data_IF_288435596667
#
_entry.id   IF_288435596667
#
_cell.length_a   1.000
_cell.length_b   1.000
_cell.length_c   1.000
_cell.angle_alpha   90.00
_cell.angle_beta   90.00
_cell.angle_gamma   90.00
#
_symmetry.space_group_name_H-M   'P 1'
#
loop_
_entity.id
_entity.type
_entity.pdbx_description
1 polymer ?
#
# COMPACT_ATOMS: atom_id res chain seq x y z
N UNK A 1 5.16 33.77 54.88
CA UNK A 1 4.94 32.38 53.56
C UNK A 1 5.48 32.84 52.42
N UNK A 2 5.61 34.32 52.47
CA UNK A 2 5.89 35.33 51.23
C UNK A 2 6.82 35.28 50.91
N UNK A 3 7.68 35.07 51.95
CA UNK A 3 9.42 35.66 51.81
C UNK A 3 10.21 34.61 50.88
N UNK A 4 9.71 33.47 51.97
CA UNK A 4 10.62 32.49 50.77
C UNK A 4 10.45 32.11 49.38
N UNK A 5 9.57 32.51 48.86
CA UNK A 5 9.06 32.76 47.29
C UNK A 5 10.18 33.78 46.77
N UNK A 6 9.84 35.09 47.31
CA UNK A 6 11.26 36.55 46.86
C UNK A 6 12.40 35.78 46.74
N UNK A 7 13.17 34.92 48.02
CA UNK A 7 14.49 34.87 48.27
C UNK A 7 14.93 33.97 47.64
N UNK A 8 14.08 32.77 46.56
CA UNK A 8 14.54 31.89 46.00
C UNK A 8 13.71 32.19 44.40
N UNK A 9 13.36 33.02 43.67
CA UNK A 9 12.72 33.64 42.51
C UNK A 9 14.13 33.59 41.78
N UNK A 10 15.13 34.01 41.82
CA UNK A 10 16.93 33.86 40.98
C UNK A 10 16.73 32.13 40.69
N UNK A 11 16.72 31.69 41.83
CA UNK A 11 17.14 30.18 42.03
C UNK A 11 16.28 29.12 41.00
N UNK A 12 14.84 29.57 41.39
CA UNK A 12 13.89 29.34 40.65
C UNK A 12 13.75 29.24 39.00
N UNK A 13 13.94 30.48 39.11
CA UNK A 13 14.11 30.60 36.67
C UNK A 13 15.35 29.88 36.86
N UNK A 14 16.57 29.88 37.32
CA UNK A 14 17.65 29.26 36.67
C UNK A 14 17.32 27.83 36.86
N UNK A 15 16.55 26.94 37.50
CA UNK A 15 16.20 25.84 37.68
C UNK A 15 15.70 25.64 36.03
N UNK A 16 14.05 26.57 36.22
CA UNK A 16 13.09 26.74 34.92
C UNK A 16 13.95 27.03 33.61
N UNK A 17 15.40 27.10 33.36
CA UNK A 17 15.90 27.76 31.98
C UNK A 17 16.71 26.60 32.09
N UNK A 18 17.30 25.48 32.94
CA UNK A 18 18.02 24.10 32.86
C UNK A 18 16.94 23.39 32.50
N UNK A 19 16.00 23.59 33.04
CA UNK A 19 14.82 22.15 32.56
C UNK A 19 14.22 22.91 31.19
N UNK A 20 14.22 23.53 30.57
CA UNK A 20 13.44 24.03 29.85
C UNK A 20 14.86 24.10 28.25
N UNK A 21 15.68 24.52 28.73
CA UNK A 21 16.88 24.00 27.83
C UNK A 21 17.05 22.26 27.75
N UNK A 22 17.24 21.40 28.73
CA UNK A 22 17.04 20.20 28.85
C UNK A 22 15.86 19.97 27.86
N UNK A 23 14.68 20.27 27.60
CA UNK A 23 13.36 19.62 27.17
C UNK A 23 13.86 20.55 25.69
N UNK A 24 14.52 21.86 25.35
CA UNK A 24 14.51 21.97 24.26
C UNK A 24 16.08 21.51 23.30
N UNK A 25 16.51 21.03 24.03
CA UNK A 25 18.02 20.26 23.23
C UNK A 25 17.90 18.54 23.46
N UNK A 26 17.05 18.35 24.54
CA UNK A 26 16.53 17.10 24.24
C UNK A 26 15.41 16.21 23.83
N UNK A 27 14.43 17.71 23.76
CA UNK A 27 13.08 17.18 23.33
C UNK A 27 12.44 17.37 21.79
N UNK A 28 13.38 18.20 21.62
CA UNK A 28 12.98 19.00 19.94
C UNK A 28 13.60 17.98 19.05
N UNK A 29 14.38 16.80 19.36
CA UNK A 29 15.05 16.17 17.94
C UNK A 29 15.22 14.79 18.44
N UNK A 30 14.49 14.11 19.33
CA UNK A 30 14.40 12.48 19.78
C UNK A 30 13.27 12.03 19.76
N UNK A 31 12.65 11.93 18.56
CA UNK A 31 11.30 10.95 18.52
C UNK A 31 11.24 9.77 18.71
N UNK A 32 11.74 9.13 19.48
CA UNK A 32 11.69 7.56 19.51
C UNK A 32 12.66 6.92 19.59
N UNK A 33 14.43 7.38 19.74
CA UNK A 33 15.00 6.56 20.41
C UNK A 33 14.48 5.61 21.99
N UNK A 34 13.43 4.13 21.50
CA UNK A 34 13.48 3.42 22.21
C UNK A 34 14.56 2.88 22.35
N UNK A 35 15.52 2.86 23.15
CA UNK A 35 16.08 1.34 23.42
C UNK A 35 15.21 0.31 23.44
N UNK A 36 15.36 -0.79 22.82
CA UNK A 36 15.43 -1.92 22.98
C UNK A 36 14.87 -2.76 21.80
N UNK A 37 14.39 -2.45 20.41
CA UNK A 37 13.89 -3.36 19.14
C UNK A 37 15.21 -3.33 18.20
N UNK A 38 15.33 -4.07 17.77
CA UNK A 38 16.98 -4.30 17.00
C UNK A 38 15.40 -4.03 15.86
N UNK A 39 16.60 -2.89 14.83
CA UNK A 39 16.40 -2.86 13.18
C UNK A 39 16.54 -3.95 12.58
N UNK A 40 14.48 -3.88 11.86
CA UNK A 40 14.36 -4.86 10.62
C UNK A 40 14.72 -4.90 9.30
N UNK A 41 14.65 -3.41 9.07
CA UNK A 41 14.75 -2.84 7.84
C UNK A 41 15.13 -1.28 7.68
N UNK A 42 16.30 -0.92 7.03
CA UNK A 42 16.80 0.31 6.84
C UNK A 42 16.83 0.15 5.47
N UNK A 43 16.18 1.20 4.79
CA UNK A 43 15.66 2.12 3.83
C UNK A 43 16.09 3.46 3.35
N UNK A 44 17.05 4.13 2.65
CA UNK A 44 17.08 5.37 2.00
C UNK A 44 17.73 5.93 3.08
N UNK A 45 18.68 4.97 3.97
CA UNK A 45 18.78 5.77 5.55
C UNK A 45 17.82 6.16 6.42
N UNK A 46 16.46 5.62 6.25
CA UNK A 46 15.39 5.22 7.16
C UNK A 46 15.78 4.01 8.35
N UNK A 47 15.81 3.99 9.58
CA UNK A 47 15.43 2.45 10.40
C UNK A 47 14.16 2.31 10.91
N UNK A 48 13.40 1.11 10.36
CA UNK A 48 12.68 0.88 10.89
C UNK A 48 13.09 -0.19 11.99
N UNK A 49 12.21 -0.71 13.39
CA UNK A 49 11.85 -1.96 14.28
C UNK A 49 10.62 -1.81 13.40
N UNK A 50 10.35 -3.41 13.62
CA UNK A 50 9.16 -4.01 13.08
C UNK A 50 7.70 -3.85 13.65
N UNK A 51 7.30 -3.16 14.82
CA UNK A 51 6.30 -2.41 15.25
C UNK A 51 6.37 -0.63 14.47
N UNK A 52 7.03 -0.38 13.94
CA UNK A 52 7.05 1.41 13.58
C UNK A 52 6.52 0.73 12.03
N UNK A 53 7.36 -0.74 10.97
CA UNK A 53 7.08 -0.79 10.17
C UNK A 53 5.91 -1.25 9.59
N UNK A 54 5.46 -2.26 10.74
CA UNK A 54 3.54 -2.39 10.59
C UNK A 54 2.47 -1.11 10.94
N UNK A 55 2.85 -0.21 11.40
CA UNK A 55 2.36 1.00 11.69
C UNK A 55 2.46 1.81 10.67
N UNK A 56 2.93 1.88 9.88
CA UNK A 56 3.61 2.42 8.58
C UNK A 56 3.15 2.44 7.48
N UNK A 57 3.13 0.76 7.27
CA UNK A 57 2.21 0.27 6.40
C UNK A 57 0.63 0.40 6.17
N UNK A 58 0.50 -0.43 7.71
CA UNK A 58 -1.56 -0.55 8.31
C UNK A 58 -1.78 0.89 7.75
N UNK A 59 -1.46 2.28 8.31
CA UNK A 59 -2.15 3.19 8.01
C UNK A 59 -2.15 3.56 6.78
N UNK A 60 -1.25 3.92 5.88
CA UNK A 60 -1.28 3.91 4.20
C UNK A 60 -2.23 2.68 3.58
N UNK A 61 -2.08 1.47 3.81
CA UNK A 61 -2.76 0.79 3.64
C UNK A 61 -4.29 0.84 3.56
N UNK A 62 -4.64 0.99 4.96
CA UNK A 62 -6.03 1.20 5.31
C UNK A 62 -6.75 2.69 4.75
N UNK A 63 -6.55 3.31 4.68
CA UNK A 63 -6.14 4.96 3.55
C UNK A 63 -6.84 4.32 2.07
N UNK A 64 -5.77 3.86 1.89
CA UNK A 64 -5.68 3.14 0.41
C UNK A 64 -7.29 2.31 0.10
N UNK A 65 -7.46 1.48 1.05
CA UNK A 65 -8.93 0.58 1.23
C UNK A 65 -9.93 1.81 1.02
N UNK A 66 -9.95 2.09 2.51
CA UNK A 66 -10.90 3.16 2.74
C UNK A 66 -11.52 3.80 1.65
N UNK A 67 -10.21 4.68 0.83
CA UNK A 67 -10.68 5.36 -0.21
C UNK A 67 -11.10 4.39 -1.32
N UNK A 68 -10.80 3.47 -1.92
CA UNK A 68 -11.40 2.54 -2.76
C UNK A 68 -12.46 1.84 -2.57
N UNK A 69 -12.93 1.80 -1.73
CA UNK A 69 -14.93 1.46 -1.39
C UNK A 69 -15.56 2.49 -1.04
N UNK A 70 -15.01 3.49 -0.69
CA UNK A 70 -15.86 4.74 -0.41
C UNK A 70 -16.14 5.70 -1.80
N UNK A 71 -15.09 5.89 -2.34
CA UNK A 71 -15.28 7.09 -3.51
C UNK A 71 -15.96 6.39 -4.93
N UNK A 72 -16.72 7.33 -5.12
CA UNK A 72 -17.69 6.88 -6.00
C UNK A 72 -16.92 6.76 -7.89
N UNK A 73 -16.02 7.59 -8.02
CA UNK A 73 -15.29 7.47 -9.06
C UNK A 73 -14.14 6.36 -9.25
N UNK A 74 -13.56 6.92 -9.91
CA UNK A 74 -12.17 6.02 -11.19
C UNK A 74 -11.47 5.74 -9.57
N UNK A 75 -10.93 4.23 -9.00
CA UNK A 75 -9.82 3.89 -8.51
C UNK A 75 -8.76 3.38 -9.05
N UNK A 76 -8.68 3.12 -10.21
CA UNK A 76 -8.05 2.17 -10.75
C UNK A 76 -6.30 1.97 -10.31
N UNK A 77 -5.63 3.92 -10.63
CA UNK A 77 -4.72 4.26 -10.12
C UNK A 77 -3.79 3.96 -9.10
N UNK A 78 -5.25 3.99 -8.26
CA UNK A 78 -5.45 3.72 -6.56
C UNK A 78 -4.65 2.27 -6.37
N UNK A 79 -5.37 1.35 -6.84
CA UNK A 79 -5.48 -0.02 -6.93
C UNK A 79 -4.22 -0.78 -7.23
N UNK A 80 -3.38 0.15 -8.97
CA UNK A 80 -2.31 0.01 -9.22
C UNK A 80 -1.11 0.43 -8.52
N UNK A 81 -1.35 1.48 -7.75
CA UNK A 81 -0.12 1.56 -6.91
C UNK A 81 -0.01 1.03 -5.62
N UNK A 82 -1.16 0.65 -5.00
CA UNK A 82 -1.15 -0.58 -3.58
C UNK A 82 -0.25 -1.75 -4.28
N UNK A 83 -0.96 -2.10 -5.68
CA UNK A 83 -0.23 -3.42 -5.84
C UNK A 83 1.75 -3.10 -6.70
N UNK A 84 1.93 -2.11 -6.74
CA UNK A 84 2.73 -1.54 -7.56
C UNK A 84 3.93 -1.95 -5.68
N UNK A 85 3.30 -1.17 -4.57
CA UNK A 85 4.13 -0.74 -3.56
C UNK A 85 3.75 -2.34 -2.93
N UNK A 86 3.25 -3.31 -3.00
CA UNK A 86 2.65 -4.84 -2.48
C UNK A 86 3.91 -5.85 -2.85
N UNK A 87 4.60 -5.11 -4.22
CA UNK A 87 5.50 -6.00 -4.53
C UNK A 87 5.01 -7.22 -5.04
N UNK A 88 4.19 -6.60 -6.51
CA UNK A 88 4.03 -7.61 -7.80
C UNK A 88 4.26 -8.98 -8.07
N UNK A 89 5.41 -9.39 -7.63
CA UNK A 89 5.89 -10.74 -7.85
C UNK A 89 5.07 -12.10 -7.18
N UNK A 90 4.41 -12.74 -7.45
CA UNK A 90 3.50 -14.19 -6.68
C UNK A 90 4.75 -14.73 -5.92
N UNK A 91 5.34 -14.19 -5.48
CA UNK A 91 6.04 -15.41 -4.36
C UNK A 91 5.59 -14.16 -2.95
N UNK A 92 5.04 -14.76 -2.14
CA UNK A 92 4.40 -14.63 -1.23
C UNK A 92 4.94 -13.05 -0.40
N UNK A 93 3.78 -12.09 -0.26
CA UNK A 93 3.95 -10.68 0.39
C UNK A 93 5.19 -11.12 1.42
N UNK A 94 6.61 -10.75 1.52
CA UNK A 94 7.13 -10.13 2.83
C UNK A 94 6.94 -9.14 3.09
N UNK A 95 6.19 -8.71 4.26
CA UNK A 95 6.03 -8.17 5.33
C UNK A 95 6.33 -6.70 5.88
N UNK A 96 7.33 -6.25 4.52
CA UNK A 96 8.27 -5.15 4.49
C UNK A 96 8.06 -4.49 2.69
N UNK A 97 7.68 -5.13 2.15
CA UNK A 97 7.70 -4.17 0.78
C UNK A 97 7.25 -3.74 0.00
N UNK A 98 5.65 -3.13 1.04
CA UNK A 98 5.09 -1.75 0.65
C UNK A 98 5.81 -0.75 1.09
N UNK A 99 6.58 -0.76 2.55
CA UNK A 99 7.40 -0.07 2.79
C UNK A 99 8.29 0.60 2.27
N UNK A 100 9.49 -0.63 2.03
CA UNK A 100 10.86 -0.48 1.34
C UNK A 100 10.10 0.60 -0.58
N UNK A 101 9.46 -0.28 -0.98
CA UNK A 101 8.91 0.21 -1.96
C UNK A 101 8.71 1.95 -2.68
N UNK A 102 7.74 2.02 -1.12
CA UNK A 102 7.45 3.49 -1.16
C UNK A 102 8.45 4.63 -0.73
N UNK A 103 9.24 4.18 -0.09
CA UNK A 103 10.63 5.31 0.25
C UNK A 103 11.44 4.73 -1.31
N UNK A 104 11.86 3.82 -1.73
CA UNK A 104 12.38 3.60 -3.38
C UNK A 104 11.58 4.55 -3.86
N UNK A 105 10.24 4.84 -4.48
CA UNK A 105 9.18 5.52 -5.08
C UNK A 105 9.60 7.13 -4.06
N UNK A 106 9.82 7.02 -3.16
CA UNK A 106 9.79 8.82 -2.99
C UNK A 106 11.32 9.05 -3.60
N UNK A 107 12.19 7.96 -3.13
CA UNK A 107 13.70 8.55 -3.44
C UNK A 107 13.44 8.61 -4.98
N UNK A 108 12.93 8.15 -6.02
CA UNK A 108 13.00 7.91 -7.21
C UNK A 108 12.27 9.37 -7.91
N UNK A 109 11.24 9.84 -6.77
CA UNK A 109 9.99 11.32 -7.03
C UNK A 109 11.49 12.31 -6.97
N UNK A 110 11.94 12.16 -6.14
CA UNK A 110 13.30 13.08 -5.55
C UNK A 110 13.79 13.01 -6.73
N UNK A 111 14.75 12.02 -7.22
CA UNK A 111 15.66 12.34 -8.34
C UNK A 111 15.66 12.62 -10.09
N UNK A 112 14.14 12.14 -10.03
CA UNK A 112 13.46 12.36 -11.28
C UNK A 112 13.13 14.13 -11.10
N UNK A 113 12.83 14.61 -10.12
CA UNK A 113 11.93 15.70 -9.97
C UNK A 113 10.96 16.44 -10.16
N UNK A 114 9.87 14.94 -9.65
CA UNK A 114 8.61 14.91 -10.00
C UNK A 114 7.93 14.99 -8.69
N UNK A 115 6.76 16.36 -8.27
CA UNK A 115 6.31 16.66 -7.65
C UNK A 115 4.81 16.97 -8.36
N UNK A 116 3.62 16.47 -7.77
CA UNK A 116 2.32 16.52 -8.20
C UNK A 116 2.07 17.85 -7.34
N UNK A 117 1.64 18.99 -8.00
CA UNK A 117 1.08 20.12 -7.58
C UNK A 117 0.02 19.91 -7.12
N UNK A 118 -0.29 21.20 -6.08
CA UNK A 118 -2.04 21.46 -5.45
C UNK A 118 -2.96 21.06 -6.40
N UNK A 119 -2.84 22.16 -7.28
CA UNK A 119 -4.34 21.84 -8.41
C UNK A 119 -4.37 20.84 -8.82
N UNK A 120 -3.33 19.74 -9.32
CA UNK A 120 -3.00 18.49 -9.89
C UNK A 120 -3.59 17.51 -8.95
N UNK A 121 -3.37 17.48 -7.56
CA UNK A 121 -4.26 16.84 -6.61
C UNK A 121 -5.60 17.14 -6.43
N UNK A 122 -6.18 18.60 -6.53
CA UNK A 122 -7.88 18.52 -6.33
C UNK A 122 -8.42 17.88 -7.27
N UNK A 123 -7.71 18.32 -8.72
CA UNK A 123 -8.22 18.23 -9.81
C UNK A 123 -8.45 16.29 -9.79
N UNK A 124 -7.46 15.39 -9.42
CA UNK A 124 -7.56 13.97 -9.41
C UNK A 124 -8.76 14.18 -7.84
N UNK A 125 -8.64 14.31 -7.08
CA UNK A 125 -10.07 14.08 -6.05
C UNK A 125 -11.08 13.86 -6.76
N UNK A 126 -11.47 15.94 -7.13
CA UNK A 126 -12.71 16.42 -7.78
C UNK A 126 -13.23 15.14 -9.31
N UNK A 127 -12.30 15.24 -10.35
CA UNK A 127 -12.48 14.55 -11.44
C UNK A 127 -12.55 13.78 -11.32
N UNK A 128 -12.02 12.53 -10.42
CA UNK A 128 -11.35 11.36 -10.50
C UNK A 128 -12.05 10.22 -9.49
N UNK A 129 -11.47 10.40 -8.38
CA UNK A 129 -11.93 9.94 -7.18
C UNK A 129 -13.66 10.19 -6.71
N UNK A 130 -13.53 11.30 -6.66
CA UNK A 130 -14.77 12.01 -6.27
C UNK A 130 -16.19 11.99 -7.53
N UNK A 131 -15.71 11.92 -8.91
CA UNK A 131 -16.23 12.20 -9.84
C UNK A 131 -17.69 10.87 -9.84
N UNK A 132 -19.10 11.71 -9.97
CA UNK A 132 -20.62 11.33 -9.77
C UNK A 132 -21.55 11.57 -10.42
N UNK A 133 -22.28 11.32 -11.87
CA UNK A 133 -22.99 11.62 -12.51
C UNK A 133 -23.08 13.10 -13.29
N UNK A 134 -21.91 13.10 -13.84
CA UNK A 134 -21.14 14.68 -14.27
C UNK A 134 -20.65 15.65 -13.48
N UNK A 135 -20.36 15.25 -12.19
CA UNK A 135 -19.88 16.45 -11.73
C UNK A 135 -18.88 15.82 -10.12
N UNK A 136 -17.99 16.44 -9.25
CA UNK A 136 -17.98 16.37 -8.34
C UNK A 136 -18.60 15.76 -7.20
N UNK A 137 -18.99 14.73 -6.24
CA UNK A 137 -19.63 14.31 -5.62
C UNK A 137 -19.59 14.88 -4.31
N UNK A 138 -19.72 15.98 -3.65
CA UNK A 138 -19.31 16.90 -2.23
C UNK A 138 -19.54 16.27 -1.15
N UNK A 139 -21.09 15.50 -1.19
CA UNK A 139 -21.38 14.42 -0.18
C UNK A 139 -20.61 13.39 0.39
N UNK A 140 -20.45 12.77 -0.80
CA UNK A 140 -19.23 11.46 -1.00
C UNK A 140 -18.19 11.44 -0.48
N UNK A 141 -17.50 13.11 -0.96
CA UNK A 141 -16.07 13.59 -0.44
C UNK A 141 -16.00 13.77 1.04
N UNK A 142 -17.25 14.30 1.84
CA UNK A 142 -17.31 15.14 2.85
C UNK A 142 -17.62 13.73 3.74
N UNK A 143 -18.05 13.46 3.11
CA UNK A 143 -18.55 11.66 4.13
C UNK A 143 -17.11 10.88 4.52
N UNK A 144 -16.38 10.85 3.68
CA UNK A 144 -15.06 10.09 3.48
C UNK A 144 -14.21 11.22 4.40
N UNK A 145 -14.18 12.32 4.13
CA UNK A 145 -13.44 13.21 5.06
C UNK A 145 -13.54 13.02 6.81
N UNK A 146 -15.08 13.03 6.70
CA UNK A 146 -15.35 12.99 8.44
C UNK A 146 -15.59 11.74 8.92
N UNK A 147 -16.14 10.55 8.50
CA UNK A 147 -16.16 9.09 8.86
C UNK A 147 -15.46 8.43 7.96
N UNK A 148 -14.80 8.01 7.47
CA UNK A 148 -13.64 7.01 6.70
C UNK A 148 -12.37 7.31 7.19
N UNK A 149 -12.01 8.32 7.03
CA UNK A 149 -10.57 9.63 7.19
C UNK A 149 -10.27 9.45 8.89
N UNK A 150 -11.79 10.49 9.69
CA UNK A 150 -12.08 10.44 11.10
C UNK A 150 -11.45 9.15 11.32
N UNK A 151 -12.39 8.40 11.39
CA UNK A 151 -11.86 6.87 12.00
C UNK A 151 -10.70 6.43 12.02
N UNK A 152 -9.61 6.38 10.33
CA UNK A 152 -8.34 6.10 10.83
C UNK A 152 -7.24 7.33 11.68
N UNK A 153 -8.00 8.38 11.97
CA UNK A 153 -7.41 9.55 12.33
C UNK A 153 -6.51 9.91 11.53
N UNK A 154 -6.73 9.82 9.98
CA UNK A 154 -6.28 10.73 8.97
C UNK A 154 -6.88 11.77 8.71
N UNK A 155 -5.86 12.60 8.04
CA UNK A 155 -6.11 13.95 7.69
C UNK A 155 -6.33 14.39 6.08
N UNK A 156 -6.62 15.71 5.74
CA UNK A 156 -6.58 15.65 4.37
C UNK A 156 -5.52 15.79 4.26
N UNK A 157 -4.56 16.47 5.22
CA UNK A 157 -3.06 16.45 4.00
C UNK A 157 -2.71 15.26 3.94
N UNK A 158 -2.73 13.69 4.99
CA UNK A 158 -2.40 12.17 4.22
C UNK A 158 -3.10 11.90 3.03
N UNK A 159 -4.44 12.55 2.97
CA UNK A 159 -5.10 12.14 1.45
C UNK A 159 -4.46 12.96 0.38
N UNK A 160 -3.66 13.97 0.35
CA UNK A 160 -3.31 15.23 -0.56
C UNK A 160 -2.08 14.52 -0.92
N UNK A 161 -1.19 14.21 0.17
CA UNK A 161 -0.04 13.13 0.31
C UNK A 161 -0.24 11.90 -0.45
N UNK A 162 -1.16 11.08 -0.43
CA UNK A 162 -1.38 10.11 -0.72
C UNK A 162 -1.53 9.97 -2.97
N UNK A 163 -2.48 11.08 -2.70
CA UNK A 163 -3.01 11.09 -3.92
C UNK A 163 -1.42 12.01 -4.90
N UNK A 164 -0.87 12.10 -4.35
CA UNK A 164 0.46 13.18 -5.06
C UNK A 164 1.17 12.09 -5.14
N UNK A 165 1.16 11.21 -4.91
CA UNK A 165 2.54 9.84 -4.49
C UNK A 165 1.56 8.93 -5.92
N UNK A 166 0.70 8.79 -5.86
CA UNK A 166 -0.17 8.21 -6.90
C UNK A 166 0.14 8.79 -8.57
N UNK A 167 -0.43 10.17 -8.62
CA UNK A 167 -0.24 11.10 -9.48
C UNK A 167 1.51 10.93 -9.82
N UNK A 168 2.49 11.35 -8.89
CA UNK A 168 3.72 10.74 -9.52
C UNK A 168 4.01 9.14 -9.91
N UNK A 169 3.52 8.04 -8.93
CA UNK A 169 3.65 7.15 -9.75
C UNK A 169 3.70 6.72 -11.20
N UNK A 170 2.18 7.28 -11.55
CA UNK A 170 1.76 7.06 -13.14
C UNK A 170 2.86 7.55 -13.87
N UNK A 171 3.03 9.60 -13.79
CA UNK A 171 4.13 10.01 -14.38
C UNK A 171 5.18 9.78 -14.40
N UNK A 172 5.96 9.01 -13.33
CA UNK A 172 7.08 8.37 -13.40
C UNK A 172 7.00 6.74 -14.45
N UNK A 173 5.49 6.04 -14.54
CA UNK A 173 5.62 4.97 -15.36
C UNK A 173 5.58 5.48 -16.66
N UNK A 174 4.92 6.80 -17.06
CA UNK A 174 4.85 7.13 -18.48
C UNK A 174 6.35 7.50 -18.80
N UNK A 175 6.91 8.08 -17.84
CA UNK A 175 8.44 8.93 -18.42
C UNK A 175 9.28 7.48 -18.83
N UNK A 176 9.24 6.17 -18.14
CA UNK A 176 9.94 5.25 -18.26
C UNK A 176 9.81 4.33 -19.38
N UNK A 177 8.40 4.66 -19.31
CA UNK A 177 7.29 3.63 -21.02
C UNK A 177 7.54 4.33 -22.08
N UNK A 178 8.19 5.99 -22.01
CA UNK A 178 8.30 6.31 -23.55
C UNK A 178 8.99 6.14 -24.72
N UNK A 179 10.17 5.50 -23.92
CA UNK A 179 11.40 4.42 -25.03
C UNK A 179 10.80 3.22 -24.97
N UNK A 180 9.99 2.67 -24.64
CA UNK A 180 9.49 1.21 -25.21
C UNK A 180 8.78 1.40 -25.73
N UNK A 181 8.56 0.14 -27.15
CA UNK A 181 7.68 0.16 -28.31
C UNK A 181 7.34 -1.41 -27.77
N UNK A 182 6.28 -1.15 -27.94
CA UNK A 182 5.77 -2.86 -27.73
C UNK A 182 5.76 -3.90 -29.27
N UNK A 183 6.69 -4.74 -28.54
CA UNK A 183 7.22 -5.74 -29.96
C UNK A 183 6.10 -6.42 -30.60
N UNK A 184 5.93 -5.80 -32.06
CA UNK A 184 4.85 -6.69 -32.93
C UNK A 184 4.69 -8.44 -33.19
N UNK A 185 6.07 -8.73 -32.62
CA UNK A 185 5.96 -10.05 -32.44
C UNK A 185 5.51 -10.78 -30.79
N UNK A 186 5.54 -10.16 -30.15
CA UNK A 186 5.26 -10.78 -28.62
C UNK A 186 3.71 -10.64 -28.89
N UNK A 187 3.08 -9.39 -29.44
CA UNK A 187 1.87 -8.99 -29.33
C UNK A 187 1.33 -9.78 -30.62
N UNK A 188 1.67 -10.76 -31.80
CA UNK A 188 1.48 -11.79 -32.75
C UNK A 188 0.81 -12.63 -32.13
N UNK A 189 1.65 -13.07 -31.26
CA UNK A 189 2.26 -14.39 -30.36
C UNK A 189 0.53 -14.25 -29.24
N UNK A 190 1.01 -13.32 -28.92
CA UNK A 190 -0.14 -13.20 -27.81
C UNK A 190 -1.37 -13.36 -28.09
N UNK A 191 -1.69 -12.71 -29.52
CA UNK A 191 -3.45 -12.73 -29.68
C UNK A 191 -3.55 -14.08 -30.88
N UNK A 192 -2.62 -14.57 -31.21
CA UNK A 192 -3.06 -15.65 -31.37
C UNK A 192 -3.13 -17.24 -30.70
N UNK A 193 -2.53 -16.91 -29.53
CA UNK A 193 -2.31 -17.87 -28.38
C UNK A 193 -4.29 -17.39 -27.64
N UNK A 194 -4.33 -16.28 -27.69
CA UNK A 194 -5.67 -16.05 -26.90
C UNK A 194 -6.79 -16.42 -27.94
N UNK A 195 -6.60 -16.53 -29.40
CA UNK A 195 -7.62 -17.12 -30.45
C UNK A 195 -7.10 -18.60 -30.40
N UNK A 196 -6.52 -19.31 -30.05
CA UNK A 196 -6.20 -20.74 -30.01
C UNK A 196 -7.33 -21.74 -29.18
N UNK A 197 -8.26 -22.17 -29.98
CA UNK A 197 -9.18 -23.35 -29.62
C UNK A 197 -8.54 -24.56 -29.40
N UNK A 198 -8.36 -25.11 -28.26
CA UNK A 198 -7.95 -26.36 -27.58
C UNK A 198 -9.03 -27.38 -27.51
N UNK A 199 -8.93 -28.65 -28.06
CA UNK A 199 -10.29 -29.52 -28.36
C UNK A 199 -9.08 -30.64 -27.33
N UNK A 200 -9.57 -31.09 -26.02
CA UNK A 200 -9.30 -32.35 -25.60
C UNK A 200 -10.53 -33.54 -25.12
N UNK A 201 -10.11 -34.54 -25.06
CA UNK A 201 -11.15 -35.68 -24.45
C UNK A 201 -10.33 -36.23 -23.54
N UNK A 202 -11.63 -35.38 -21.84
CA UNK A 202 -11.16 -36.00 -20.80
C UNK A 202 -11.29 -37.25 -20.43
N UNK A 203 -10.34 -38.06 -20.27
CA UNK A 203 -11.47 -39.57 -19.51
C UNK A 203 -10.56 -39.59 -18.13
N UNK A 204 -11.93 -39.68 -17.25
CA UNK A 204 -12.17 -39.48 -15.85
C UNK A 204 -12.54 -40.31 -15.28
N UNK A 205 -11.63 -41.61 -14.49
CA UNK A 205 -11.54 -43.04 -13.47
C UNK A 205 -11.99 -42.16 -12.72
N UNK A 206 -13.26 -42.53 -11.70
CA UNK A 206 -13.73 -42.40 -10.60
C UNK A 206 -12.83 -43.40 -9.80
N UNK A 207 -12.20 -42.63 -9.03
CA UNK A 207 -11.41 -43.02 -7.61
C UNK A 207 -12.16 -43.97 -6.56
N UNK A 208 -13.57 -43.65 -6.52
CA UNK A 208 -13.96 -44.18 -5.32
C UNK A 208 -15.20 -45.03 -5.88
N UNK A 209 -15.14 -46.18 -5.36
CA UNK A 209 -16.18 -47.18 -6.32
C UNK A 209 -15.49 -48.65 -6.50
N UNK A 210 -14.16 -48.60 -5.95
CA UNK A 210 -13.26 -49.78 -5.98
C UNK A 210 -12.89 -50.74 -4.46
N UNK A 211 -13.19 -50.05 -3.59
CA UNK A 211 -12.87 -50.11 -2.34
C UNK A 211 -13.76 -51.70 -1.69
N UNK A 212 -15.49 -51.06 -1.84
CA UNK A 212 -16.38 -51.12 -1.33
C UNK A 212 -17.14 -52.59 -2.36
N UNK A 213 -16.32 -52.63 -3.87
CA UNK A 213 -16.69 -54.23 -4.37
C UNK A 213 -15.63 -55.33 -3.92
N UNK A 214 -16.33 -56.46 -3.61
CA UNK A 214 -15.21 -57.61 -3.46
C UNK A 214 -14.34 -57.93 -5.02
N UNK A 215 -13.17 -58.44 -5.39
CA UNK A 215 -13.04 -58.37 -6.56
C UNK A 215 -13.19 -59.23 -7.23
N UNK A 216 -13.73 -59.05 -8.65
CA UNK A 216 -13.71 -60.42 -9.22
C UNK A 216 -13.93 -61.81 -9.58
N UNK A 217 -14.15 -62.68 -9.34
CA UNK A 217 -13.82 -64.08 -8.81
C UNK A 217 -12.80 -64.45 -10.45
N UNK A 218 -12.46 -65.34 -10.11
CA UNK A 218 -11.60 -66.37 -11.24
C UNK A 218 -12.38 -66.55 -12.84
N UNK A 219 -13.73 -67.16 -12.14
CA UNK A 219 -14.81 -67.44 -12.93
C UNK A 219 -15.51 -66.25 -13.57
N UNK A 220 -15.76 -65.24 -13.54
CA UNK A 220 -16.17 -63.90 -13.88
C UNK A 220 -15.10 -63.43 -15.12
N UNK A 221 -13.74 -63.33 -14.43
CA UNK A 221 -12.90 -62.85 -15.31
C UNK A 221 -13.14 -63.74 -16.99
N UNK A 222 -12.82 -65.31 -16.44
CA UNK A 222 -12.83 -65.93 -17.59
C UNK A 222 -13.88 -65.95 -18.76
N UNK A 223 -15.04 -65.93 -17.92
CA UNK A 223 -16.25 -65.70 -18.97
C UNK A 223 -16.75 -64.02 -19.84
N UNK A 224 -15.70 -63.05 -19.03
CA UNK A 224 -15.72 -62.19 -20.10
C UNK A 224 -14.38 -61.99 -21.14
N UNK A 225 -13.74 -62.68 -21.03
CA UNK A 225 -12.05 -63.07 -21.64
C UNK A 225 -12.42 -63.66 -23.24
N UNK A 226 -13.54 -64.75 -22.85
CA UNK A 226 -13.58 -65.85 -23.82
C UNK A 226 -15.10 -65.19 -25.00
#
# INVERSE_FOLDING_TARGET
>A
MLETFRKYTISMIAVLVVVFVGLVFFGAGSSNLGFGAPVVVEAYGQKFNQRQLKKFEERHTRLITRLSMSAPGDTQALGEYARTLAGGSGLGPTSNDFVVNRLTLQKAMADFGLRASTPEVEAFIKDTLFWQDSGFNVVAYDDFVKVEMGALGATVKNLNELVAEVICLTKLKEILGAGIEVSRELTEIDMLSAQQRITYQLLSYPVTGFKDKPMPTEEEIKTKWE
#
